data_IF_325226057276
#
_entry.id   IF_325226057276
#
_cell.length_a   1.000
_cell.length_b   1.000
_cell.length_c   1.000
_cell.angle_alpha   90.00
_cell.angle_beta   90.00
_cell.angle_gamma   90.00
#
_symmetry.space_group_name_H-M   'P 1'
#
loop_
_entity.id
_entity.type
_entity.pdbx_description
1 polymer ?
#
# COMPACT_ATOMS: atom_id res chain seq x y z
N UNK A 1 2.98 26.32 -15.75
CA UNK A 1 2.80 26.05 -14.31
C UNK A 1 3.07 24.31 -14.26
N UNK A 2 4.07 24.35 -14.37
CA UNK A 2 3.87 22.73 -14.28
C UNK A 2 3.19 22.03 -13.31
N UNK A 3 2.76 21.10 -13.81
CA UNK A 3 2.28 20.15 -12.63
C UNK A 3 3.22 19.61 -11.62
N UNK A 4 2.78 19.32 -10.51
CA UNK A 4 3.79 18.80 -8.85
C UNK A 4 3.67 17.68 -8.73
N UNK A 5 4.25 16.93 -10.22
CA UNK A 5 4.72 15.33 -10.37
C UNK A 5 6.09 15.74 -10.45
N UNK A 6 6.86 14.54 -10.17
CA UNK A 6 7.92 14.22 -10.68
C UNK A 6 8.08 13.43 -11.50
N UNK A 7 9.52 14.09 -12.54
CA UNK A 7 8.89 13.68 -14.02
C UNK A 7 9.84 12.11 -14.15
N UNK A 8 9.50 11.56 -14.90
CA UNK A 8 9.80 10.41 -14.51
C UNK A 8 11.11 9.79 -14.74
N UNK A 9 12.02 10.68 -15.54
CA UNK A 9 13.22 10.69 -15.22
C UNK A 9 14.42 11.05 -13.77
N UNK A 10 13.40 12.08 -13.22
CA UNK A 10 13.77 12.16 -11.56
C UNK A 10 13.44 10.77 -10.76
N UNK A 11 12.63 10.41 -11.13
CA UNK A 11 12.07 8.96 -10.16
C UNK A 11 12.82 8.00 -10.09
N UNK A 12 14.02 7.84 -11.71
CA UNK A 12 14.84 7.08 -12.77
C UNK A 12 16.04 7.06 -11.72
N UNK A 13 16.60 8.64 -11.91
CA UNK A 13 18.02 9.03 -11.54
C UNK A 13 17.88 8.56 -9.95
N UNK A 14 16.21 9.08 -9.25
CA UNK A 14 16.63 8.38 -7.46
C UNK A 14 17.09 7.06 -7.67
N UNK A 15 16.05 6.18 -7.98
CA UNK A 15 15.56 4.71 -8.32
C UNK A 15 17.16 3.57 -8.35
N UNK A 16 18.07 4.50 -9.09
CA UNK A 16 19.31 3.93 -10.19
C UNK A 16 20.29 3.97 -8.53
N UNK A 17 20.32 4.77 -7.99
CA UNK A 17 21.05 4.71 -7.10
C UNK A 17 20.94 4.02 -6.02
N UNK A 18 19.52 3.23 -5.10
CA UNK A 18 19.51 2.70 -4.45
C UNK A 18 19.20 1.13 -5.08
N UNK A 19 20.17 0.44 -4.55
CA UNK A 19 20.11 -1.19 -5.50
C UNK A 19 19.26 -1.90 -4.68
N UNK A 20 19.35 -3.70 -4.83
CA UNK A 20 18.59 -4.46 -4.16
C UNK A 20 18.71 -4.39 -3.06
N UNK A 21 20.39 -4.84 -2.70
CA UNK A 21 20.93 -4.74 -1.19
C UNK A 21 20.69 -4.02 -0.50
N UNK A 22 19.95 -2.47 -0.21
CA UNK A 22 20.34 -1.44 0.26
C UNK A 22 18.59 -1.79 0.98
N UNK A 23 17.79 -2.82 0.64
CA UNK A 23 16.53 -3.40 1.45
C UNK A 23 15.75 -1.49 1.31
N UNK A 24 15.95 -0.63 0.78
CA UNK A 24 15.04 -0.19 0.76
C UNK A 24 13.87 0.42 -0.59
N UNK A 25 12.99 0.92 -0.55
CA UNK A 25 11.66 0.58 -1.17
C UNK A 25 10.51 2.07 -0.85
N UNK A 26 10.00 2.38 -2.26
CA UNK A 26 8.80 3.07 -1.79
C UNK A 26 7.64 2.58 -0.93
N UNK A 27 7.60 3.41 -0.05
CA UNK A 27 6.32 3.44 0.77
C UNK A 27 4.85 4.43 0.82
N UNK A 28 4.11 3.97 1.50
CA UNK A 28 3.23 4.74 1.96
C UNK A 28 2.12 5.38 0.41
N UNK A 29 1.67 6.44 0.76
CA UNK A 29 0.90 7.40 -0.39
C UNK A 29 1.24 7.06 -1.69
N UNK A 30 2.79 7.23 -1.88
CA UNK A 30 3.74 7.27 -2.95
C UNK A 30 3.67 5.88 -3.88
N UNK A 31 3.46 4.79 -2.95
CA UNK A 31 4.18 3.58 -3.86
C UNK A 31 2.48 3.21 -4.41
N UNK A 32 1.54 3.64 -3.69
CA UNK A 32 0.04 3.66 -4.20
C UNK A 32 0.24 4.55 -5.62
N UNK A 33 0.39 5.64 -5.34
CA UNK A 33 0.08 6.67 -6.36
C UNK A 33 0.84 5.98 -7.78
N UNK A 34 1.98 5.18 -8.06
CA UNK A 34 2.90 4.01 -8.76
C UNK A 34 2.13 3.36 -9.32
N UNK A 35 1.41 2.73 -8.44
CA UNK A 35 0.62 1.67 -8.60
C UNK A 35 -0.63 2.28 -9.53
N UNK A 36 -1.14 2.86 -8.87
CA UNK A 36 -2.33 3.60 -9.45
C UNK A 36 -2.27 3.72 -10.87
N UNK A 37 -1.30 4.95 -11.36
CA UNK A 37 -0.83 5.03 -12.72
C UNK A 37 -0.51 4.43 -13.42
N UNK A 38 -0.28 2.97 -12.66
CA UNK A 38 0.47 1.58 -13.82
C UNK A 38 -0.34 1.36 -14.14
N UNK A 39 -1.72 0.89 -13.68
CA UNK A 39 -2.64 0.24 -13.71
C UNK A 39 -4.23 0.83 -14.19
N UNK A 40 -3.72 2.42 -14.44
CA UNK A 40 -4.68 3.44 -15.15
C UNK A 40 -5.11 3.28 -16.43
N UNK A 41 -4.58 2.65 -17.24
CA UNK A 41 -4.51 2.24 -18.36
C UNK A 41 -5.55 0.89 -18.86
N UNK A 42 -5.43 0.19 -17.81
CA UNK A 42 -6.40 -1.12 -17.36
C UNK A 42 -7.67 -0.78 -16.96
N UNK A 43 -7.54 0.30 -16.00
CA UNK A 43 -8.49 1.01 -15.04
C UNK A 43 -8.74 1.93 -15.06
N UNK A 44 -9.68 2.26 -15.78
CA UNK A 44 -10.08 4.17 -16.38
C UNK A 44 -10.84 4.45 -14.97
N UNK A 45 -11.17 4.33 -13.90
CA UNK A 45 -11.71 4.54 -13.02
C UNK A 45 -10.75 4.99 -11.62
N UNK A 46 -9.42 4.52 -12.63
CA UNK A 46 -8.58 5.27 -10.98
C UNK A 46 -7.95 6.40 -12.32
N UNK A 47 -8.51 7.06 -12.79
CA UNK A 47 -8.73 8.32 -13.51
C UNK A 47 -9.17 9.44 -12.52
N UNK A 48 -10.15 8.46 -11.83
CA UNK A 48 -11.41 9.70 -11.22
C UNK A 48 -10.20 10.03 -10.12
N UNK A 49 -9.02 9.55 -9.51
CA UNK A 49 -8.51 9.97 -8.29
C UNK A 49 -7.37 10.61 -8.26
N UNK A 50 -7.10 11.21 -9.88
CA UNK A 50 -5.71 12.03 -10.06
C UNK A 50 -6.52 13.65 -9.72
N UNK A 51 -4.86 14.28 -9.16
CA UNK A 51 -3.69 14.01 -8.65
C UNK A 51 -3.25 13.19 -8.12
N UNK A 52 -2.29 11.96 -7.82
CA UNK A 52 -2.25 11.40 -6.89
C UNK A 52 -1.20 11.67 -5.91
N UNK A 53 -0.76 12.17 -6.83
CA UNK A 53 1.11 12.98 -5.80
C UNK A 53 1.03 13.60 -5.12
N UNK A 54 1.61 13.86 -3.91
CA UNK A 54 2.55 14.79 -3.04
C UNK A 54 4.02 14.87 -3.90
N UNK A 55 4.85 16.39 -3.40
CA UNK A 55 5.93 16.50 -4.19
C UNK A 55 7.06 15.37 -3.59
N UNK A 56 6.39 15.29 -2.40
CA UNK A 56 7.52 14.04 -1.75
C UNK A 56 7.25 12.73 -1.76
N UNK A 57 8.29 12.28 -1.74
CA UNK A 57 8.56 10.68 -1.98
C UNK A 57 8.71 9.83 -0.22
N UNK A 58 8.21 8.85 -0.11
CA UNK A 58 8.28 8.09 0.88
C UNK A 58 8.98 7.00 0.91
N UNK A 59 10.31 6.90 1.40
CA UNK A 59 11.05 5.68 1.66
C UNK A 59 10.59 4.90 2.91
N UNK A 60 11.05 3.52 2.46
CA UNK A 60 11.20 2.61 4.05
C UNK A 60 12.80 2.63 3.61
N UNK A 61 13.30 2.50 4.93
CA UNK A 61 15.01 2.40 4.81
C UNK A 61 15.70 3.01 6.20
N UNK A 62 16.88 2.62 6.52
CA UNK A 62 17.70 2.66 7.44
C UNK A 62 18.10 4.03 6.92
N UNK A 63 18.82 4.88 8.04
CA UNK A 63 19.49 6.62 7.71
C UNK A 63 20.83 5.99 6.86
N UNK A 64 21.41 4.98 7.07
CA UNK A 64 22.63 4.80 6.25
C UNK A 64 22.04 4.88 4.68
N UNK A 65 21.11 4.63 4.38
CA UNK A 65 20.63 4.13 3.08
C UNK A 65 20.15 5.67 2.54
N UNK A 66 19.72 6.42 3.34
CA UNK A 66 19.36 8.08 2.96
C UNK A 66 20.87 8.92 2.96
N UNK A 67 21.82 8.22 3.96
CA UNK A 67 22.95 9.15 3.51
C UNK A 67 23.50 8.84 2.09
N UNK A 68 23.53 7.32 1.57
CA UNK A 68 23.60 6.72 0.33
C UNK A 68 23.11 7.67 -0.65
N UNK A 69 21.67 7.96 -0.35
CA UNK A 69 21.07 8.40 -1.57
C UNK A 69 21.45 10.33 -1.96
N UNK A 70 21.36 10.68 -0.60
CA UNK A 70 21.96 12.16 -0.52
C UNK A 70 23.10 12.53 -1.42
N UNK A 71 24.24 12.03 -0.87
CA UNK A 71 25.71 11.78 -1.38
C UNK A 71 25.06 11.79 -2.89
N UNK A 72 24.76 10.33 -3.62
CA UNK A 72 24.19 10.52 -5.12
C UNK A 72 23.39 11.21 -5.67
N UNK A 73 22.62 12.05 -4.63
CA UNK A 73 22.01 13.20 -5.53
C UNK A 73 22.41 14.43 -5.61
N UNK A 74 23.58 14.08 -4.84
CA UNK A 74 24.61 15.56 -3.88
C UNK A 74 23.72 16.81 -3.48
N UNK A 75 22.59 15.86 -2.47
CA UNK A 75 21.52 16.44 -1.47
C UNK A 75 22.15 16.56 -0.12
N UNK A 76 21.35 16.96 0.91
CA UNK A 76 22.08 17.07 1.82
C UNK A 76 20.86 16.11 2.48
N UNK A 77 21.12 15.62 4.20
CA UNK A 77 19.87 14.95 5.37
C UNK A 77 19.38 15.87 6.43
N UNK A 78 18.63 16.08 6.65
CA UNK A 78 18.02 15.96 8.08
C UNK A 78 17.52 14.89 8.71
N UNK A 79 18.35 14.70 9.64
CA UNK A 79 17.83 13.70 10.70
C UNK A 79 17.36 13.95 12.24
N UNK A 80 15.47 13.55 12.11
CA UNK A 80 14.99 13.58 13.41
C UNK A 80 15.74 13.66 15.06
N UNK A 81 15.37 15.02 16.04
CA UNK A 81 16.56 14.31 17.01
C UNK A 81 15.65 13.44 17.65
N UNK A 82 16.39 12.85 18.26
CA UNK A 82 15.71 12.03 19.44
C UNK A 82 14.71 12.51 20.37
N UNK A 83 13.98 13.38 20.45
CA UNK A 83 12.82 13.80 20.88
C UNK A 83 11.86 13.97 19.94
N UNK A 84 11.74 13.60 18.45
CA UNK A 84 11.18 13.33 17.27
C UNK A 84 10.27 12.51 17.61
N UNK A 85 8.52 12.60 17.62
CA UNK A 85 7.85 10.92 17.76
C UNK A 85 7.62 10.76 16.65
N UNK A 86 8.16 10.90 15.39
CA UNK A 86 7.53 10.42 14.28
C UNK A 86 8.12 9.17 13.86
N UNK A 87 7.80 8.63 13.23
CA UNK A 87 8.69 7.38 12.28
C UNK A 87 9.40 7.39 11.82
N UNK A 88 9.78 8.88 11.34
CA UNK A 88 11.32 9.75 10.25
C UNK A 88 12.31 9.11 10.99
N UNK A 89 13.39 8.88 9.94
CA UNK A 89 14.38 7.72 10.10
C UNK A 89 15.25 8.88 9.62
N UNK A 90 15.15 9.58 8.37
CA UNK A 90 15.66 10.87 7.82
C UNK A 90 14.95 11.63 7.02
N UNK A 91 15.23 12.86 6.36
CA UNK A 91 14.77 13.51 5.08
C UNK A 91 15.80 13.84 4.01
N UNK A 92 15.82 13.65 3.28
CA UNK A 92 16.75 14.01 1.86
C UNK A 92 16.57 14.60 1.25
N UNK A 93 17.02 15.97 1.49
CA UNK A 93 17.07 17.63 0.74
C UNK A 93 17.70 17.31 -0.54
N UNK A 94 16.93 17.22 -1.95
CA UNK A 94 17.91 17.27 -3.32
C UNK A 94 17.37 18.23 -4.34
N UNK A 95 17.94 18.52 -5.20
CA UNK A 95 17.61 19.36 -6.72
C UNK A 95 17.73 18.00 -7.61
N UNK A 96 16.82 17.52 -8.09
CA UNK A 96 16.74 16.30 -9.34
C UNK A 96 16.18 16.75 -10.75
N UNK A 97 16.79 17.17 -11.64
CA UNK A 97 16.39 17.71 -12.82
C UNK A 97 15.71 19.12 -12.81
N UNK A 98 16.28 19.59 -11.41
CA UNK A 98 15.88 21.15 -11.45
C UNK A 98 14.50 21.09 -10.66
N UNK A 99 14.23 20.52 -9.88
CA UNK A 99 13.63 20.35 -9.28
C UNK A 99 13.77 19.68 -7.95
N UNK A 100 13.66 20.69 -6.74
CA UNK A 100 13.51 20.19 -5.28
C UNK A 100 12.67 19.61 -4.89
N UNK A 101 13.36 18.35 -4.46
CA UNK A 101 12.75 17.33 -3.67
C UNK A 101 12.81 16.84 -2.43
N UNK A 102 11.93 16.70 -1.40
CA UNK A 102 12.34 15.75 0.07
C UNK A 102 11.87 14.46 -0.24
N UNK A 103 12.67 13.42 0.33
CA UNK A 103 12.19 11.80 0.47
C UNK A 103 12.47 11.40 1.84
N UNK A 104 11.04 11.64 2.42
CA UNK A 104 11.02 10.94 3.63
C UNK A 104 11.11 9.18 4.18
N UNK A 105 12.63 9.10 4.58
CA UNK A 105 12.83 7.60 5.45
C UNK A 105 12.55 7.05 6.33
N UNK A 106 11.18 6.21 6.31
CA UNK A 106 10.62 5.57 7.47
C UNK A 106 11.19 4.52 7.67
N UNK A 107 11.11 4.37 9.44
CA UNK A 107 11.24 2.86 9.95
C UNK A 107 10.48 2.05 10.20
N UNK A 108 9.31 2.69 10.15
CA UNK A 108 8.14 1.87 10.55
C UNK A 108 6.36 2.52 9.33
N UNK A 109 5.60 1.58 9.31
CA UNK A 109 4.14 2.19 8.11
C UNK A 109 3.40 2.00 8.69
N UNK A 110 2.43 3.22 9.30
CA UNK A 110 0.95 2.76 10.07
C UNK A 110 -0.01 1.90 9.62
N UNK A 111 -0.10 0.88 10.40
CA UNK A 111 -1.24 -0.12 9.55
C UNK A 111 -1.14 -1.06 9.29
N UNK A 112 0.50 -1.94 9.00
CA UNK A 112 1.36 -2.97 7.97
C UNK A 112 1.76 -3.22 9.59
N UNK A 113 2.14 -4.89 9.31
CA UNK A 113 2.71 -5.66 10.43
C UNK A 113 4.29 -6.00 10.39
N UNK A 114 4.81 -6.08 10.89
CA UNK A 114 6.16 -6.42 11.23
C UNK A 114 7.05 -6.89 9.79
N UNK A 115 8.33 -7.21 9.18
CA UNK A 115 8.30 -8.09 8.16
C UNK A 115 7.57 -7.18 6.93
N UNK A 116 7.62 -6.15 6.71
CA UNK A 116 6.94 -5.25 5.65
C UNK A 116 8.01 -5.67 4.17
N UNK A 117 9.58 -6.06 4.40
CA UNK A 117 9.97 -5.91 3.46
C UNK A 117 9.97 -7.28 2.89
N UNK A 118 9.58 -8.25 3.37
CA UNK A 118 9.11 -10.11 2.46
C UNK A 118 8.07 -9.61 1.52
N UNK A 119 7.18 -8.28 1.59
CA UNK A 119 5.84 -8.02 0.37
C UNK A 119 6.80 -6.66 -0.14
N UNK A 120 7.86 -6.84 -0.71
CA UNK A 120 7.81 -5.97 -1.40
C UNK A 120 8.41 -6.38 -2.94
N UNK A 121 7.74 -5.74 -3.77
CA UNK A 121 7.45 -6.03 -4.94
C UNK A 121 8.07 -5.33 -6.13
N UNK A 122 8.29 -6.00 -6.88
CA UNK A 122 9.63 -4.88 -8.15
C UNK A 122 8.73 -4.35 -9.17
N UNK A 123 8.52 -3.19 -9.03
CA UNK A 123 7.53 -2.71 -10.70
C UNK A 123 8.32 -2.54 -11.85
N UNK A 124 8.48 -3.20 -12.81
CA UNK A 124 9.24 -3.44 -14.09
C UNK A 124 8.44 -2.19 -14.70
N UNK A 125 8.78 -1.09 -15.48
CA UNK A 125 8.81 -0.04 -15.76
C UNK A 125 9.71 0.07 -17.23
N UNK A 126 9.28 0.23 -18.74
CA UNK A 126 10.03 0.13 -19.62
C UNK A 126 10.51 1.72 -19.72
N UNK A 127 11.69 1.88 -20.12
CA UNK A 127 12.62 3.14 -19.84
C UNK A 127 13.67 3.21 -20.96
N UNK A 128 13.87 4.36 -21.86
CA UNK A 128 14.76 4.60 -22.84
C UNK A 128 16.03 5.23 -21.66
N UNK A 129 16.99 4.37 -22.25
CA UNK A 129 18.43 5.26 -21.84
C UNK A 129 19.00 5.30 -23.06
N UNK A 130 19.46 6.82 -23.14
CA UNK A 130 20.13 7.22 -24.31
C UNK A 130 19.88 6.47 -25.98
N UNK A 131 18.86 6.38 -26.42
CA UNK A 131 18.18 5.54 -27.16
C UNK A 131 18.14 3.87 -27.02
N UNK A 132 18.55 3.58 -25.61
CA UNK A 132 18.35 1.66 -26.19
C UNK A 132 17.11 1.72 -24.65
N UNK A 133 16.23 0.51 -25.37
CA UNK A 133 15.39 0.43 -24.60
C UNK A 133 15.85 -0.49 -23.54
N UNK A 134 15.71 -0.45 -22.82
CA UNK A 134 15.90 -1.09 -20.77
C UNK A 134 14.38 -0.74 -20.19
N UNK A 135 14.47 -1.73 -19.06
CA UNK A 135 13.90 -2.11 -17.54
C UNK A 135 14.26 -1.32 -16.88
N UNK A 136 13.33 -0.46 -15.98
CA UNK A 136 13.61 -0.41 -14.51
C UNK A 136 13.42 -1.06 -13.57
N UNK A 137 13.54 -1.79 -12.60
CA UNK A 137 12.73 -1.92 -11.67
C UNK A 137 12.45 -1.25 -10.82
N UNK A 138 11.09 -0.76 -9.63
CA UNK A 138 11.20 0.22 -8.64
C UNK A 138 10.60 -1.16 -7.76
N UNK A 139 11.68 -0.50 -6.65
CA UNK A 139 10.92 -1.64 -5.54
C UNK A 139 9.80 -1.00 -4.88
N UNK A 140 8.52 -1.25 -4.67
CA UNK A 140 7.67 -1.17 -4.26
C UNK A 140 6.65 -1.55 -2.99
N UNK A 141 6.21 -1.24 -1.52
CA UNK A 141 5.58 -1.70 -1.10
C UNK A 141 3.71 -2.37 -1.63
N UNK A 142 3.69 -3.54 -1.13
CA UNK A 142 2.80 -4.44 -2.10
C UNK A 142 1.72 -3.52 -1.90
N UNK A 143 0.60 -3.88 -2.87
CA UNK A 143 -0.50 -3.15 -3.15
C UNK A 143 -1.89 -3.48 -1.55
N UNK A 144 -1.28 -4.54 -1.31
CA UNK A 144 -2.16 -5.04 0.33
C UNK A 144 -1.85 -4.28 1.31
N UNK A 145 -0.26 -3.87 1.05
CA UNK A 145 0.13 -3.27 2.29
C UNK A 145 -0.53 -1.93 2.26
N UNK A 146 -0.26 -0.92 0.91
CA UNK A 146 -0.67 0.43 0.60
C UNK A 146 -2.43 0.18 1.15
N UNK A 147 -2.79 -0.62 0.91
CA UNK A 147 -4.51 -0.80 1.12
C UNK A 147 -4.92 -0.71 3.24
N UNK A 148 -3.85 -1.69 3.74
CA UNK A 148 -4.42 -1.68 4.86
C UNK A 148 -3.38 -0.57 5.45
N UNK A 149 -2.59 0.47 5.06
CA UNK A 149 -1.78 1.64 5.67
C UNK A 149 -2.68 2.80 4.97
N UNK A 150 -3.34 2.80 4.30
CA UNK A 150 -4.29 3.75 3.96
C UNK A 150 -5.75 3.97 5.27
N UNK A 151 -6.22 2.97 4.70
CA UNK A 151 -7.21 2.58 5.98
C UNK A 151 -6.43 2.72 7.58
N UNK A 152 -5.97 2.27 8.19
CA UNK A 152 -4.94 2.86 9.49
C UNK A 152 -4.72 4.01 9.76
N UNK A 153 -4.32 4.83 8.37
CA UNK A 153 -3.94 6.41 8.86
C UNK A 153 -5.31 7.36 8.63
N UNK A 154 -6.51 6.69 7.90
CA UNK A 154 -7.69 7.63 8.30
C UNK A 154 -8.29 7.12 9.57
N UNK A 155 -8.11 5.85 10.28
CA UNK A 155 -8.91 5.27 11.42
C UNK A 155 -8.42 5.78 12.59
N UNK A 156 -6.95 5.50 12.90
CA UNK A 156 -5.94 6.28 13.91
C UNK A 156 -5.50 7.21 13.92
N UNK A 157 -5.11 7.76 12.53
CA UNK A 157 -4.82 9.13 12.46
C UNK A 157 -5.70 9.93 12.72
N UNK A 158 -6.83 10.02 11.88
CA UNK A 158 -7.82 10.87 11.82
C UNK A 158 -7.36 11.53 10.18
N UNK A 159 -6.60 10.97 9.31
CA UNK A 159 -6.35 11.84 8.46
C UNK A 159 -7.72 11.99 7.17
N UNK A 160 -7.89 12.71 6.45
CA UNK A 160 -9.17 12.94 6.16
C UNK A 160 -9.53 14.19 4.95
N UNK A 161 -8.08 14.45 4.58
CA UNK A 161 -7.96 15.60 3.28
C UNK A 161 -7.90 15.25 2.00
N UNK A 162 -7.61 15.85 1.28
CA UNK A 162 -8.91 15.60 -0.39
C UNK A 162 -7.51 14.23 -0.70
N UNK A 163 -6.50 14.45 -0.65
CA UNK A 163 -5.26 13.41 -0.73
C UNK A 163 -5.86 12.04 -0.56
N UNK A 164 -5.57 11.91 0.69
CA UNK A 164 -5.54 10.52 1.75
C UNK A 164 -7.25 10.15 1.69
N UNK A 165 -8.16 10.79 1.20
CA UNK A 165 -9.27 10.48 0.27
C UNK A 165 -8.98 9.79 -0.86
N UNK A 166 -8.78 9.84 -1.49
CA UNK A 166 -8.36 9.80 -2.84
C UNK A 166 -7.88 9.01 -3.08
N UNK A 167 -6.22 8.52 -2.06
CA UNK A 167 -5.76 7.09 -2.11
C UNK A 167 -6.56 5.92 -1.69
N UNK A 168 -7.01 6.82 -0.05
CA UNK A 168 -7.78 5.48 0.32
C UNK A 168 -8.82 5.02 -0.71
N UNK A 169 -10.00 6.14 -1.78
CA UNK A 169 -10.68 5.22 -2.39
C UNK A 169 -9.79 4.71 -3.76
N UNK A 170 -8.96 4.82 -4.54
CA UNK A 170 -8.09 4.10 -5.01
C UNK A 170 -7.43 2.77 -4.92
N UNK A 171 -6.92 2.61 -3.79
CA UNK A 171 -6.55 1.46 -3.16
C UNK A 171 -6.96 -0.29 -3.06
N UNK A 172 -8.17 -0.03 -2.82
CA UNK A 172 -9.09 -1.39 -3.00
C UNK A 172 -9.14 -1.65 -4.81
N UNK A 173 -8.90 -1.20 -5.91
CA UNK A 173 -8.81 -0.80 -6.73
C UNK A 173 -7.71 -1.18 -7.68
N UNK A 174 -6.34 -0.61 -7.11
CA UNK A 174 -5.14 -1.00 -7.00
C UNK A 174 -4.72 -2.50 -7.38
N UNK A 175 -5.24 -2.77 -5.62
CA UNK A 175 -4.81 -4.23 -5.25
C UNK A 175 -5.78 -5.18 -5.95
N UNK A 176 -7.16 -4.72 -6.47
CA UNK A 176 -7.88 -6.03 -7.24
C UNK A 176 -7.21 -6.00 -8.72
N UNK A 177 -6.56 -4.82 -9.31
CA UNK A 177 -5.76 -5.11 -10.60
C UNK A 177 -4.68 -6.04 -10.25
N UNK A 178 -4.00 -5.84 -9.27
CA UNK A 178 -3.09 -6.46 -9.06
C UNK A 178 -3.15 -7.88 -8.73
N UNK A 179 -4.15 -8.29 -8.25
CA UNK A 179 -4.61 -9.75 -7.79
C UNK A 179 -4.92 -10.39 -9.72
N UNK A 180 -5.61 -9.28 -10.47
CA UNK A 180 -6.06 -9.74 -11.58
C UNK A 180 -4.96 -10.07 -12.90
N UNK A 181 -3.89 -9.33 -12.53
CA UNK A 181 -2.24 -8.74 -13.18
C UNK A 181 -1.62 -10.60 -12.92
N UNK A 182 -1.15 -11.28 -11.52
CA UNK A 182 -0.96 -12.31 -11.01
C UNK A 182 -1.50 -13.37 -11.59
N UNK A 183 -3.07 -13.44 -11.43
CA UNK A 183 -4.25 -14.38 -12.07
C UNK A 183 -3.76 -14.16 -13.70
N UNK A 184 -3.62 -13.38 -14.49
CA UNK A 184 -2.85 -13.23 -16.32
C UNK A 184 -1.45 -13.75 -16.05
N UNK A 185 -0.42 -13.28 -15.27
CA UNK A 185 0.61 -13.63 -15.25
C UNK A 185 0.94 -15.40 -15.12
N UNK A 186 -0.15 -16.05 -14.79
CA UNK A 186 -0.08 -17.78 -14.11
C UNK A 186 0.13 -17.63 -12.79
N UNK A 187 0.26 -16.62 -12.02
CA UNK A 187 0.53 -16.43 -10.64
C UNK A 187 -0.59 -16.98 -9.75
N UNK A 188 -1.27 -18.07 -10.14
CA UNK A 188 -2.53 -18.13 -9.47
C UNK A 188 -2.32 -18.46 -7.80
N UNK A 189 -1.38 -19.10 -7.35
CA UNK A 189 -1.01 -19.01 -5.61
C UNK A 189 -0.84 -17.81 -5.05
N UNK A 190 0.01 -16.68 -5.68
CA UNK A 190 -0.24 -15.16 -5.27
C UNK A 190 -1.44 -14.66 -5.23
N UNK A 191 -2.19 -14.76 -5.59
CA UNK A 191 -3.88 -14.33 -6.19
C UNK A 191 -4.23 -14.77 -5.25
N UNK A 192 -4.18 -16.38 -4.91
CA UNK A 192 -4.81 -16.89 -3.42
C UNK A 192 -4.24 -16.52 -2.53
N UNK A 193 -3.40 -16.22 -2.26
CA UNK A 193 -2.44 -15.76 -0.98
C UNK A 193 -2.87 -14.26 -0.39
N UNK A 194 -3.21 -13.78 -1.41
CA UNK A 194 -3.36 -12.42 -1.06
C UNK A 194 -4.73 -12.26 -0.74
N UNK A 195 -5.56 -13.08 -1.45
CA UNK A 195 -7.50 -12.99 -1.31
C UNK A 195 -7.33 -13.26 0.42
N UNK A 196 -6.15 -14.45 0.56
CA UNK A 196 -6.14 -14.76 2.51
C UNK A 196 -6.21 -13.85 3.03
N UNK A 197 -5.01 -12.85 2.69
CA UNK A 197 -4.58 -12.21 3.43
C UNK A 197 -5.14 -11.17 3.73
N UNK A 198 -6.02 -10.46 2.71
CA UNK A 198 -7.26 -9.47 2.23
C UNK A 198 -8.73 -9.88 3.30
N UNK A 199 -8.81 -11.49 3.35
CA UNK A 199 -9.75 -11.81 4.52
C UNK A 199 -9.64 -11.87 5.50
N UNK A 200 -8.12 -12.36 5.94
CA UNK A 200 -8.01 -12.23 7.56
C UNK A 200 -7.73 -10.91 7.80
N UNK A 201 -7.06 -10.08 7.17
CA UNK A 201 -7.11 -8.52 7.25
C UNK A 201 -8.88 -8.02 8.14
N UNK A 202 -9.34 -8.12 6.99
CA UNK A 202 -11.40 -8.03 7.09
C UNK A 202 -11.90 -8.43 8.04
N UNK A 203 -11.37 -9.64 8.84
CA UNK A 203 -12.21 -10.67 9.28
C UNK A 203 -11.63 -10.34 10.79
N UNK A 204 -10.02 -9.97 11.03
CA UNK A 204 -9.47 -10.03 12.43
C UNK A 204 -9.05 -9.22 12.54
N UNK A 205 -8.34 -7.75 11.71
CA UNK A 205 -7.74 -6.64 12.13
C UNK A 205 -8.72 -5.46 12.62
N UNK A 206 -8.14 -4.93 13.28
CA UNK A 206 -8.85 -4.04 14.44
C UNK A 206 -9.53 -2.91 13.27
N UNK A 207 -8.37 -2.39 12.25
CA UNK A 207 -8.73 -1.01 11.41
C UNK A 207 -9.69 -2.04 10.36
N UNK A 208 -8.74 -3.20 8.91
CA UNK A 208 -9.71 -3.74 8.76
C UNK A 208 -11.07 -4.28 9.17
N UNK A 209 -11.67 -4.21 9.80
CA UNK A 209 -12.92 -4.51 10.62
C UNK A 209 -13.34 -3.34 10.43
N UNK A 210 -13.20 -2.45 10.24
CA UNK A 210 -13.84 -1.10 10.44
C UNK A 210 -13.90 -0.28 8.68
N UNK A 211 -13.27 -0.76 7.80
CA UNK A 211 -12.57 -0.77 6.80
C UNK A 211 -14.08 -0.67 6.04
N UNK A 212 -14.77 -1.12 5.55
CA UNK A 212 -16.56 -1.02 4.87
C UNK A 212 -16.97 0.45 5.41
N UNK A 213 -16.64 0.98 6.89
CA UNK A 213 -17.42 2.41 7.08
C UNK A 213 -16.74 3.13 6.38
N UNK A 214 -15.64 3.77 6.01
CA UNK A 214 -14.88 4.64 5.59
C UNK A 214 -14.72 4.67 4.27
N UNK A 215 -14.78 3.47 3.53
CA UNK A 215 -14.26 2.97 2.00
C UNK A 215 -15.36 3.36 1.16
N UNK A 216 -14.76 4.59 0.04
CA UNK A 216 -15.98 4.34 -1.28
C UNK A 216 -16.77 2.99 -1.69
N UNK A 217 -15.46 2.01 -2.20
CA UNK A 217 -15.05 0.65 -2.14
C UNK A 217 -15.23 -0.19 -1.37
N UNK A 218 -16.25 -1.22 -1.18
CA UNK A 218 -16.02 -2.10 0.24
C UNK A 218 -14.97 -3.03 -0.11
N UNK A 219 -14.13 -3.38 0.56
CA UNK A 219 -12.74 -4.38 -0.16
C UNK A 219 -13.18 -5.63 0.18
N UNK A 220 -14.43 -6.13 0.26
CA UNK A 220 -15.23 -7.21 0.02
C UNK A 220 -15.47 -7.47 -1.33
N UNK A 221 -16.01 -6.65 -1.61
CA UNK A 221 -15.75 -7.03 -3.27
C UNK A 221 -15.03 -6.83 -4.30
N UNK A 222 -13.85 -6.95 -3.28
CA UNK A 222 -12.76 -7.65 -4.35
C UNK A 222 -12.87 -8.96 -4.22
N UNK A 223 -12.96 -9.99 -2.96
CA UNK A 223 -13.56 -10.79 -3.32
C UNK A 223 -14.40 -11.60 -3.86
N UNK A 224 -15.15 -10.77 -4.02
CA UNK A 224 -16.35 -11.16 -4.99
C UNK A 224 -16.37 -11.00 -6.52
N UNK A 225 -15.63 -10.28 -6.66
CA UNK A 225 -14.85 -9.87 -7.87
C UNK A 225 -14.19 -11.11 -8.70
N UNK A 226 -13.71 -12.02 -7.75
CA UNK A 226 -12.76 -13.30 -8.39
C UNK A 226 -13.84 -14.60 -8.02
N UNK A 227 -14.84 -14.19 -7.65
CA UNK A 227 -15.47 -15.67 -7.50
C UNK A 227 -15.67 -16.13 -8.24
N UNK A 228 -16.38 -15.36 -9.38
CA UNK A 228 -16.54 -15.52 -11.25
C UNK A 228 -15.22 -16.16 -12.06
N UNK A 229 -13.89 -15.85 -11.74
CA UNK A 229 -13.15 -15.94 -12.19
C UNK A 229 -12.45 -17.25 -13.10
N UNK A 230 -12.91 -17.50 -13.79
CA UNK A 230 -12.32 -18.99 -14.15
C UNK A 230 -10.95 -18.72 -14.38
N UNK A 231 -10.07 -18.56 -14.17
CA UNK A 231 -8.70 -18.22 -14.29
C UNK A 231 -8.17 -18.93 -12.53
N UNK A 232 -9.02 -18.79 -11.37
CA UNK A 232 -9.03 -19.52 -9.80
C UNK A 232 -9.46 -20.86 -10.61
N UNK A 233 -8.96 -21.96 -9.67
CA UNK A 233 -9.32 -23.54 -9.51
C UNK A 233 -11.00 -22.88 -8.84
N UNK A 234 -12.30 -23.84 -9.58
CA UNK A 234 -13.30 -24.16 -9.55
C UNK A 234 -14.13 -24.58 -7.79
N UNK A 235 -13.14 -25.67 -7.51
CA UNK A 235 -13.39 -25.73 -6.02
C UNK A 235 -13.52 -24.66 -4.83
N UNK A 236 -11.96 -24.22 -4.74
CA UNK A 236 -11.49 -23.29 -4.27
C UNK A 236 -12.78 -22.00 -4.15
N UNK A 237 -12.86 -21.75 -5.71
CA UNK A 237 -13.79 -20.30 -5.49
C UNK A 237 -15.51 -20.88 -5.14
N UNK A 238 -15.33 -22.09 -5.50
CA UNK A 238 -17.22 -22.51 -4.84
C UNK A 238 -17.01 -22.50 -2.82
N UNK A 239 -15.90 -23.15 -2.29
CA UNK A 239 -15.53 -23.65 -0.97
C UNK A 239 -14.98 -22.71 -0.34
N UNK A 240 -13.94 -22.19 -0.57
CA UNK A 240 -12.64 -21.31 0.25
C UNK A 240 -13.73 -19.78 -0.10
N UNK A 241 -13.76 -19.05 -1.49
CA UNK A 241 -13.35 -18.01 -1.21
C UNK A 241 -15.17 -17.60 -1.09
N UNK A 242 -16.35 -18.25 -1.56
CA UNK A 242 -17.24 -18.22 -1.07
C UNK A 242 -17.63 -18.27 0.64
N UNK A 243 -17.20 -19.16 0.94
CA UNK A 243 -16.94 -19.47 2.50
C UNK A 243 -16.86 -18.36 3.29
N UNK A 244 -15.31 -17.45 2.60
CA UNK A 244 -14.69 -16.08 3.25
C UNK A 244 -15.80 -15.07 3.21
N UNK A 245 -16.42 -15.26 2.07
CA UNK A 245 -17.23 -13.75 1.93
C UNK A 245 -18.89 -14.16 2.52
N UNK A 246 -19.07 -14.90 2.88
CA UNK A 246 -20.41 -15.64 3.82
C UNK A 246 -19.94 -15.34 5.48
N UNK A 247 -18.63 -15.61 5.48
CA UNK A 247 -18.41 -15.16 7.05
C UNK A 247 -17.79 -14.13 7.09
N UNK A 248 -17.46 -12.67 6.47
CA UNK A 248 -17.30 -11.14 6.61
C UNK A 248 -18.88 -10.97 6.71
N UNK A 249 -19.57 -11.06 5.60
CA UNK A 249 -20.67 -10.82 5.53
C UNK A 249 -21.70 -11.02 7.10
N UNK A 250 -21.85 -12.35 7.32
CA UNK A 250 -22.62 -12.74 8.73
C UNK A 250 -21.69 -12.02 9.63
N UNK A 251 -20.57 -11.66 9.81
CA UNK A 251 -20.10 -10.78 10.92
C UNK A 251 -20.69 -9.05 10.98
N UNK A 252 -20.87 -8.80 9.73
CA UNK A 252 -21.42 -7.33 9.71
C UNK A 252 -22.90 -7.33 9.66
N UNK A 253 -23.56 -8.23 9.89
CA UNK A 253 -24.79 -8.36 10.11
C UNK A 253 -25.49 -8.37 12.00
N UNK A 254 -26.53 -8.03 12.14
CA UNK A 254 -26.70 -7.65 13.62
C UNK A 254 -26.91 -8.54 14.59
N UNK A 255 -27.11 -9.86 14.23
CA UNK A 255 -27.18 -11.20 14.42
C UNK A 255 -25.15 -11.79 15.09
N UNK A 256 -24.83 -11.70 13.75
CA UNK A 256 -22.69 -11.78 14.18
C UNK A 256 -22.59 -10.94 14.78
N UNK A 257 -22.91 -9.59 14.97
CA UNK A 257 -22.67 -8.57 15.79
C UNK A 257 -22.53 -8.56 17.05
N UNK A 258 -23.88 -9.43 17.72
CA UNK A 258 -24.49 -9.74 18.82
C UNK A 258 -23.44 -11.12 19.13
N UNK A 259 -23.17 -12.30 18.55
CA UNK A 259 -22.55 -13.88 19.03
C UNK A 259 -21.47 -13.38 19.24
N UNK A 260 -20.58 -11.96 18.62
CA UNK A 260 -19.44 -11.90 18.50
C UNK A 260 -19.21 -11.12 20.12
N UNK A 261 -20.25 -10.05 20.55
CA UNK A 261 -20.14 -9.27 21.54
C UNK A 261 -20.49 -10.13 22.63
N UNK A 262 -21.05 -11.98 22.79
CA UNK A 262 -21.70 -12.77 23.67
C UNK A 262 -20.47 -13.83 23.61
N UNK A 263 -19.48 -13.61 23.35
CA UNK A 263 -18.01 -14.37 22.87
C UNK A 263 -16.81 -13.68 23.63
N UNK A 264 -16.80 -12.54 24.03
CA UNK A 264 -16.15 -11.91 24.96
C UNK A 264 -16.37 -11.61 26.44
N UNK A 265 -15.74 -12.93 27.08
CA UNK A 265 -16.48 -13.37 28.53
C UNK A 265 -16.01 -12.54 28.85
N UNK A 266 -16.55 -11.68 30.25
CA UNK A 266 -15.86 -10.69 31.31
C UNK A 266 -14.12 -10.90 31.67
N UNK A 267 -13.47 -10.61 31.41
CA UNK A 267 -12.12 -10.70 32.20
C UNK A 267 -11.90 -9.50 33.04
N UNK A 268 -12.73 -8.51 33.22
CA UNK A 268 -13.01 -7.29 34.36
C UNK A 268 -14.15 -7.97 35.42
N UNK A 269 -14.21 -8.55 36.22
CA UNK A 269 -15.25 -8.38 37.31
C UNK A 269 -15.07 -9.29 38.37
N UNK A 270 -14.52 -8.73 39.60
CA UNK A 270 -14.64 -8.99 40.90
C UNK A 270 -13.42 -8.93 41.90
N UNK A 271 -13.07 -8.30 42.76
CA UNK A 271 -13.75 -7.04 43.43
C UNK A 271 -12.47 -6.78 44.65
N UNK A 272 -12.74 -6.25 45.97
CA UNK A 272 -12.74 -4.76 46.06
C UNK A 272 -12.10 -5.11 47.65
N UNK A 273 -11.36 -3.64 48.21
CA UNK A 273 -11.28 -3.42 49.77
C UNK A 273 -9.44 -3.67 49.52
#
# INVERSE_FOLDING_TARGET
>A
MTDGHLPPRAVLDIAKILGDDDRAFVVGGQALNLWAEYYSEGAAELLEFRPYTSKDIDYFGQRVVAEKLAAGLGGSIDVPSPDDTTFQTAIVHATVQGIDIDIDFLSHVKGVQRGLEAGVVDLLLPYDHEGKEAELAIRLMHPLHCLQSRVANVIDLGRNDGTSRRQLAAAPIVLREYIAQSLTDGEEREAIDILRALFEYLRSDINGRKAHRILRYDPIDILRHFLADERLDARWREKSLAGMIAQLEGKRTFLGRMLTALRRPDSELSTPD
#
